data_IF_287458161767
#
_entry.id   IF_287458161767
#
_cell.length_a   1.000
_cell.length_b   1.000
_cell.length_c   1.000
_cell.angle_alpha   90.00
_cell.angle_beta   90.00
_cell.angle_gamma   90.00
#
_symmetry.space_group_name_H-M   'P 1'
#
loop_
_entity.id
_entity.type
_entity.pdbx_description
1 polymer ?
#
# COMPACT_ATOMS: atom_id res chain seq x y z
N UNK A 1 -50.14 -0.59 -11.05
CA UNK A 1 -49.47 -0.18 -11.42
C UNK A 1 -48.99 0.78 -10.23
N UNK A 2 -48.16 0.74 -9.44
CA UNK A 2 -47.40 1.58 -8.44
C UNK A 2 -45.98 1.95 -9.06
N UNK A 3 -45.62 2.42 -9.78
CA UNK A 3 -43.90 3.17 -10.60
C UNK A 3 -43.50 4.62 -9.08
N UNK A 4 -42.28 3.86 -9.48
CA UNK A 4 -41.46 4.64 -8.86
C UNK A 4 -41.14 5.91 -9.29
N UNK A 5 -41.35 7.19 -8.85
CA UNK A 5 -41.63 8.20 -9.61
C UNK A 5 -40.09 8.67 -10.64
N UNK A 6 -40.30 8.97 -11.53
CA UNK A 6 -39.62 9.48 -12.98
C UNK A 6 -37.93 9.30 -12.68
N UNK A 7 -38.24 10.08 -11.41
CA UNK A 7 -36.55 10.72 -10.88
C UNK A 7 -36.06 9.77 -10.29
N UNK A 8 -36.64 8.88 -9.26
CA UNK A 8 -35.95 7.60 -8.96
C UNK A 8 -35.57 6.68 -9.80
N UNK A 9 -36.66 6.29 -10.60
CA UNK A 9 -36.32 5.34 -11.96
C UNK A 9 -35.08 5.51 -12.49
N UNK A 10 -35.38 7.15 -13.05
CA UNK A 10 -34.02 8.09 -13.77
C UNK A 10 -32.50 7.55 -12.70
N UNK A 11 -32.50 7.57 -11.66
CA UNK A 11 -31.82 7.52 -10.78
C UNK A 11 -31.04 6.02 -10.62
N UNK A 12 -32.26 5.35 -10.68
CA UNK A 12 -31.30 3.82 -10.38
C UNK A 12 -30.72 3.55 -11.65
N UNK A 13 -31.66 4.20 -13.31
CA UNK A 13 -30.75 3.74 -14.78
C UNK A 13 -29.90 4.51 -14.39
N UNK A 14 -29.06 5.38 -14.14
CA UNK A 14 -27.85 6.25 -14.25
C UNK A 14 -26.78 5.08 -13.33
N UNK A 15 -27.31 5.16 -12.02
CA UNK A 15 -26.75 4.21 -11.07
C UNK A 15 -25.98 2.90 -12.20
N UNK A 16 -26.95 2.04 -12.73
CA UNK A 16 -26.99 0.69 -13.43
C UNK A 16 -26.17 1.07 -14.43
N UNK A 17 -26.24 1.89 -15.24
CA UNK A 17 -24.92 2.65 -16.29
C UNK A 17 -23.91 2.82 -15.65
N UNK A 18 -23.41 3.22 -15.03
CA UNK A 18 -22.03 3.37 -14.06
C UNK A 18 -21.51 2.74 -13.73
N UNK A 19 -22.34 0.95 -13.45
CA UNK A 19 -21.76 0.27 -12.94
C UNK A 19 -20.62 -0.38 -13.37
N UNK A 20 -20.84 -0.29 -15.04
CA UNK A 20 -19.76 -0.68 -15.95
C UNK A 20 -18.79 -0.37 -15.88
N UNK A 21 -18.29 1.19 -15.31
CA UNK A 21 -17.05 1.50 -15.34
C UNK A 21 -16.09 1.06 -13.74
N UNK A 22 -16.92 0.65 -12.97
CA UNK A 22 -16.12 0.01 -11.62
C UNK A 22 -16.40 -1.48 -11.81
N UNK A 23 -16.49 -1.99 -12.84
CA UNK A 23 -16.63 -3.64 -13.05
C UNK A 23 -15.28 -3.70 -12.60
N UNK A 24 -14.98 -4.91 -11.47
CA UNK A 24 -13.57 -5.74 -11.22
C UNK A 24 -13.07 -5.82 -10.09
N UNK A 25 -13.34 -4.79 -9.54
CA UNK A 25 -12.48 -4.48 -7.97
C UNK A 25 -13.31 -4.88 -6.87
N UNK A 26 -12.76 -5.82 -6.28
CA UNK A 26 -13.21 -6.37 -5.17
C UNK A 26 -13.94 -5.44 -3.75
N UNK A 27 -12.42 -4.62 -4.01
CA UNK A 27 -12.23 -3.65 -3.11
C UNK A 27 -12.98 -2.27 -2.97
N UNK A 28 -13.81 -2.15 -4.01
CA UNK A 28 -14.58 -1.14 -4.29
C UNK A 28 -15.91 -1.43 -4.40
N UNK A 29 -16.66 -0.32 -3.71
CA UNK A 29 -18.02 -0.44 -3.63
C UNK A 29 -18.79 -1.72 -2.89
N UNK A 30 -18.50 -1.39 -1.17
CA UNK A 30 -19.04 -2.68 -0.76
C UNK A 30 -20.01 -2.19 0.73
N UNK A 31 -20.44 -1.09 -0.03
CA UNK A 31 -21.20 -0.43 0.97
C UNK A 31 -22.47 -1.09 1.64
N UNK A 32 -23.43 -0.37 2.40
CA UNK A 32 -25.14 -0.65 2.57
C UNK A 32 -25.72 0.57 1.64
N UNK A 33 -26.66 -0.03 0.92
CA UNK A 33 -27.72 0.75 0.96
C UNK A 33 -28.91 0.84 1.39
N UNK A 34 -28.68 2.26 2.04
CA UNK A 34 -29.33 2.37 2.87
C UNK A 34 -30.51 3.77 2.32
N UNK A 35 -31.68 3.68 2.71
CA UNK A 35 -32.72 4.74 2.54
C UNK A 35 -33.87 4.68 3.45
N UNK A 36 -33.47 6.26 3.58
CA UNK A 36 -33.95 7.25 5.14
C UNK A 36 -35.43 7.60 4.20
N UNK A 37 -36.38 7.13 4.38
CA UNK A 37 -37.63 7.96 4.29
C UNK A 37 -38.25 8.58 5.38
N UNK A 38 -38.17 9.72 4.66
CA UNK A 38 -38.55 11.35 6.29
C UNK A 38 -40.02 11.88 6.44
N UNK A 39 -39.83 12.26 7.58
CA UNK A 39 -41.84 12.62 7.93
C UNK A 39 -42.73 11.32 7.77
N UNK A 40 -42.50 10.47 8.24
CA UNK A 40 -43.25 8.93 8.04
C UNK A 40 -44.26 8.76 9.43
N UNK A 41 -45.06 8.82 9.63
CA UNK A 41 -46.20 8.64 10.60
C UNK A 41 -46.01 7.52 11.39
N UNK A 42 -46.47 7.20 12.24
CA UNK A 42 -46.07 5.85 12.87
C UNK A 42 -47.10 4.89 12.59
N UNK A 43 -48.08 5.41 12.33
CA UNK A 43 -48.68 4.50 11.52
C UNK A 43 -48.51 3.64 9.93
N UNK A 44 -48.14 4.48 9.51
CA UNK A 44 -47.22 4.23 8.02
C UNK A 44 -46.00 3.41 8.03
N UNK A 45 -45.33 3.58 8.81
CA UNK A 45 -43.98 2.54 8.80
C UNK A 45 -43.55 1.90 8.22
N UNK A 46 -44.97 0.75 9.05
CA UNK A 46 -44.79 -1.28 8.53
C UNK A 46 -45.14 -1.12 7.18
N UNK A 47 -46.37 -0.18 6.37
CA UNK A 47 -46.86 -0.32 5.12
C UNK A 47 -45.72 0.44 4.00
N UNK A 48 -45.00 1.45 4.30
CA UNK A 48 -44.49 1.83 3.94
C UNK A 48 -43.06 1.30 3.50
N UNK A 49 -42.24 0.56 4.57
CA UNK A 49 -40.98 -0.48 4.52
C UNK A 49 -41.64 -2.09 3.59
N UNK A 50 -42.43 -1.91 3.88
CA UNK A 50 -42.61 -3.49 2.96
C UNK A 50 -43.32 -2.53 1.30
N UNK A 51 -43.92 -2.19 1.32
CA UNK A 51 -43.97 -1.28 -0.34
C UNK A 51 -42.52 -1.38 -0.89
N UNK A 52 -41.47 -0.43 -0.26
CA UNK A 52 -40.49 -0.25 -0.72
C UNK A 52 -39.61 -1.46 -0.76
N UNK A 53 -39.78 -2.56 0.25
CA UNK A 53 -38.79 -3.20 0.01
C UNK A 53 -39.40 -4.64 -1.43
N UNK A 54 -40.35 -3.81 -1.45
CA UNK A 54 -41.35 -5.34 -2.33
C UNK A 54 -40.41 -4.66 -3.71
N UNK A 55 -40.94 -3.09 -3.97
CA UNK A 55 -40.26 -2.29 -4.99
C UNK A 55 -38.35 -2.64 -5.66
N UNK A 56 -37.96 -2.70 -4.44
CA UNK A 56 -36.46 -3.01 -4.69
C UNK A 56 -36.48 -4.32 -5.29
N UNK A 57 -36.75 -5.13 -4.29
CA UNK A 57 -36.77 -6.77 -4.78
C UNK A 57 -37.50 -6.95 -6.23
N UNK A 58 -38.31 -6.40 -6.85
CA UNK A 58 -38.62 -6.20 -8.39
C UNK A 58 -37.81 -5.32 -9.35
N UNK A 59 -36.79 -4.71 -8.91
CA UNK A 59 -35.56 -3.99 -9.47
C UNK A 59 -34.52 -5.03 -9.14
N UNK A 60 -34.17 -5.85 -8.01
CA UNK A 60 -33.23 -6.98 -8.27
C UNK A 60 -33.51 -8.38 -8.93
N UNK A 61 -34.89 -8.56 -9.37
CA UNK A 61 -35.55 -9.49 -9.78
C UNK A 61 -35.36 -9.44 -11.43
N UNK A 62 -35.30 -8.37 -11.85
CA UNK A 62 -35.08 -7.87 -13.11
C UNK A 62 -33.86 -7.93 -13.93
N UNK A 63 -32.56 -8.24 -13.14
CA UNK A 63 -31.24 -8.86 -13.45
C UNK A 63 -30.27 -9.01 -12.68
N UNK A 64 -29.40 -10.20 -12.34
CA UNK A 64 -28.36 -10.66 -11.76
C UNK A 64 -27.38 -9.72 -12.00
N UNK A 65 -27.05 -8.74 -12.88
CA UNK A 65 -26.11 -8.06 -13.08
C UNK A 65 -26.39 -6.32 -12.46
N UNK A 66 -27.55 -6.28 -11.30
CA UNK A 66 -27.74 -5.18 -10.64
C UNK A 66 -26.69 -4.17 -9.99
N UNK A 67 -26.96 -3.08 -9.85
CA UNK A 67 -26.06 -2.34 -9.12
C UNK A 67 -26.21 -2.75 -7.52
N UNK A 68 -27.21 -3.09 -7.02
CA UNK A 68 -27.25 -3.47 -5.16
C UNK A 68 -26.58 -4.25 -5.23
N UNK A 69 -26.70 -5.54 -6.02
CA UNK A 69 -25.71 -6.62 -5.73
C UNK A 69 -23.74 -6.28 -5.73
N UNK A 70 -24.07 -5.40 -7.60
CA UNK A 70 -22.25 -4.63 -7.66
C UNK A 70 -21.53 -3.40 -6.72
N UNK A 71 -22.61 -3.09 -6.09
CA UNK A 71 -22.05 -2.09 -5.07
C UNK A 71 -22.22 -2.23 -4.11
N UNK A 72 -22.92 -2.94 -3.75
CA UNK A 72 -23.51 -2.96 -2.17
C UNK A 72 -23.43 -4.51 -1.64
N UNK A 73 -23.15 -5.25 -2.51
CA UNK A 73 -23.19 -6.69 -2.17
C UNK A 73 -24.72 -7.17 -1.97
N UNK A 74 -25.38 -7.36 -2.46
CA UNK A 74 -27.11 -7.42 -1.95
C UNK A 74 -27.66 -6.48 -0.96
N UNK A 75 -26.58 -5.85 0.07
CA UNK A 75 -27.25 -5.63 1.59
C UNK A 75 -28.00 -3.82 1.36
N UNK A 76 -29.12 -3.98 1.45
CA UNK A 76 -29.93 -2.80 1.67
C UNK A 76 -30.82 -3.15 3.09
N UNK A 77 -31.05 -1.56 3.31
CA UNK A 77 -31.90 -1.16 4.41
C UNK A 77 -32.87 -0.25 4.37
N UNK A 78 -33.98 -0.32 4.89
CA UNK A 78 -35.02 0.89 4.66
C UNK A 78 -35.47 1.31 6.02
N UNK A 79 -35.17 2.66 6.18
CA UNK A 79 -35.49 3.13 7.68
C UNK A 79 -36.76 4.40 7.49
N UNK A 80 -37.24 3.99 8.13
CA UNK A 80 -38.49 5.66 8.39
C UNK A 80 -38.09 6.11 9.59
N UNK A 81 -37.91 7.76 9.15
CA UNK A 81 -37.36 8.64 10.41
C UNK A 81 -38.93 9.33 10.62
N UNK A 82 -39.38 9.86 11.86
CA UNK A 82 -40.45 10.30 12.26
C UNK A 82 -40.18 11.90 11.87
N UNK A 83 -41.48 12.34 12.10
CA UNK A 83 -40.66 14.08 11.72
C UNK A 83 -40.13 14.65 12.81
N UNK A 84 -39.26 15.56 12.04
CA UNK A 84 -38.09 16.25 12.87
C UNK A 84 -38.51 17.16 14.18
N UNK A 85 -40.17 17.35 13.89
CA UNK A 85 -40.30 18.37 15.20
C UNK A 85 -41.14 17.31 16.14
N UNK A 86 -40.54 15.77 15.95
CA UNK A 86 -41.19 14.79 17.38
C UNK A 86 -40.01 14.45 17.89
N UNK A 87 -40.50 13.83 19.36
CA UNK A 87 -39.72 13.12 19.98
C UNK A 87 -38.56 12.03 19.56
N UNK A 88 -39.51 10.93 18.73
CA UNK A 88 -39.05 9.93 17.97
C UNK A 88 -37.81 9.71 17.38
N UNK A 89 -38.22 11.30 16.63
CA UNK A 89 -37.14 11.49 15.38
C UNK A 89 -35.64 11.08 16.56
N UNK A 90 -35.62 12.06 17.36
CA UNK A 90 -34.36 12.09 18.10
C UNK A 90 -33.85 10.35 19.28
N UNK A 91 -34.96 10.23 19.58
CA UNK A 91 -34.75 8.58 20.17
C UNK A 91 -34.74 7.53 19.75
N UNK A 92 -35.85 7.34 18.59
CA UNK A 92 -36.25 6.13 17.75
C UNK A 92 -34.93 6.17 16.46
N UNK A 93 -35.80 7.14 15.49
CA UNK A 93 -34.94 7.06 14.32
C UNK A 93 -33.68 7.36 14.15
N UNK A 94 -32.89 8.54 14.92
CA UNK A 94 -31.74 8.65 15.69
C UNK A 94 -31.00 6.94 15.90
N UNK A 95 -31.38 6.52 16.93
CA UNK A 95 -31.12 5.27 17.06
C UNK A 95 -30.63 4.51 16.39
N UNK A 96 -31.76 3.92 15.52
CA UNK A 96 -31.69 2.90 14.59
C UNK A 96 -30.54 3.02 13.33
N UNK A 97 -30.33 4.59 12.92
CA UNK A 97 -29.48 5.17 12.52
C UNK A 97 -27.78 4.67 12.58
N UNK A 98 -27.98 5.22 14.09
CA UNK A 98 -26.55 4.77 14.51
C UNK A 98 -26.31 3.51 14.98
N UNK A 99 -27.62 2.08 15.52
CA UNK A 99 -27.50 0.89 15.21
C UNK A 99 -26.96 0.45 13.80
N UNK A 100 -27.38 1.12 13.31
CA UNK A 100 -27.30 0.28 11.61
C UNK A 100 -25.97 0.74 11.47
N UNK A 101 -25.34 1.68 11.16
CA UNK A 101 -23.67 2.07 11.33
C UNK A 101 -22.98 1.13 11.86
N UNK A 102 -23.04 1.40 13.19
CA UNK A 102 -22.30 0.43 14.06
C UNK A 102 -22.22 -0.98 13.66
N UNK A 103 -23.34 -1.82 13.64
CA UNK A 103 -23.51 -2.93 13.08
C UNK A 103 -23.47 -3.47 12.30
N UNK A 104 -23.84 -2.43 11.35
CA UNK A 104 -24.36 -3.11 9.70
C UNK A 104 -23.08 -2.95 8.68
N UNK A 105 -22.35 -1.54 8.95
CA UNK A 105 -21.43 -1.18 7.93
C UNK A 105 -20.36 -1.47 8.45
N UNK A 106 -19.15 -2.32 7.65
CA UNK A 106 -17.97 -2.93 8.20
C UNK A 106 -16.51 -1.94 7.03
N UNK A 107 -15.67 -1.47 7.40
CA UNK A 107 -14.69 -1.48 6.59
C UNK A 107 -14.31 -2.03 5.58
N UNK A 108 -13.84 -1.65 4.43
CA UNK A 108 -13.82 -2.79 3.64
C UNK A 108 -12.39 -2.64 2.77
N UNK A 109 -11.28 -1.90 4.14
CA UNK A 109 -10.02 -1.21 3.96
C UNK A 109 -9.76 -1.33 5.32
N UNK A 110 -7.99 -2.49 5.22
CA UNK A 110 -7.47 -2.02 7.01
C UNK A 110 -6.74 -1.52 7.26
N UNK A 111 -7.03 -0.10 6.57
CA UNK A 111 -6.02 0.86 6.85
C UNK A 111 -6.60 2.40 5.99
N UNK A 112 -6.50 2.97 6.46
CA UNK A 112 -6.55 4.96 5.88
C UNK A 112 -5.67 5.07 4.93
N UNK A 113 -4.65 4.79 5.07
CA UNK A 113 -3.53 5.19 3.87
C UNK A 113 -4.17 4.48 2.58
N UNK A 114 -4.55 3.19 2.66
CA UNK A 114 -4.60 2.35 1.54
C UNK A 114 -5.76 3.05 0.98
N UNK A 115 -6.86 3.33 1.89
CA UNK A 115 -8.10 3.75 1.90
C UNK A 115 -7.59 5.34 0.71
N UNK A 116 -7.23 5.54 1.16
CA UNK A 116 -7.10 7.31 0.75
C UNK A 116 -6.00 6.86 -0.53
N UNK A 117 -5.01 6.01 -0.70
CA UNK A 117 -4.72 5.70 -2.28
C UNK A 117 -5.37 5.37 -3.13
N UNK A 118 -6.37 4.55 -3.30
CA UNK A 118 -7.51 3.89 -3.91
C UNK A 118 -8.34 5.39 -3.91
N UNK A 119 -9.01 5.90 -2.79
CA UNK A 119 -9.61 7.20 -3.41
C UNK A 119 -9.43 7.95 -4.53
N UNK A 120 -7.67 8.35 -3.96
CA UNK A 120 -6.85 9.51 -5.00
C UNK A 120 -7.06 8.69 -6.16
N UNK A 121 -6.68 7.41 -6.91
CA UNK A 121 -6.52 6.76 -7.79
C UNK A 121 -8.20 6.93 -8.38
N UNK A 122 -8.91 6.14 -7.89
CA UNK A 122 -10.69 6.75 -8.42
C UNK A 122 -11.06 7.90 -8.82
N UNK A 123 -10.76 9.17 -7.61
CA UNK A 123 -11.12 10.24 -8.23
C UNK A 123 -10.08 10.91 -9.38
N UNK A 124 -9.13 10.65 -9.76
CA UNK A 124 -8.16 11.14 -10.90
C UNK A 124 -8.34 9.99 -11.90
N UNK A 125 -8.99 8.97 -11.64
CA UNK A 125 -9.69 8.41 -13.28
C UNK A 125 -11.33 8.94 -13.51
N UNK A 126 -11.61 9.20 -12.61
CA UNK A 126 -13.34 9.54 -12.89
C UNK A 126 -13.13 11.59 -13.71
N UNK A 127 -11.97 11.94 -13.06
CA UNK A 127 -11.91 13.42 -13.52
C UNK A 127 -11.14 13.05 -15.03
N UNK A 128 -10.35 12.24 -15.27
CA UNK A 128 -9.17 11.93 -16.54
C UNK A 128 -10.75 11.04 -17.73
N UNK A 129 -11.20 10.83 -16.95
CA UNK A 129 -12.66 9.90 -17.66
C UNK A 129 -12.10 8.11 -18.24
N UNK A 130 -10.78 8.22 -17.39
CA UNK A 130 -9.99 7.22 -17.45
C UNK A 130 -10.76 5.99 -16.87
N UNK A 131 -11.65 4.85 -17.26
CA UNK A 131 -12.15 3.39 -17.08
C UNK A 131 -11.22 2.39 -17.34
N UNK A 132 -9.88 2.44 -17.36
CA UNK A 132 -8.87 1.33 -17.04
C UNK A 132 -8.95 0.46 -15.80
N UNK A 133 -8.87 -0.79 -16.01
CA UNK A 133 -8.32 -1.47 -14.11
C UNK A 133 -7.78 -0.34 -13.23
N UNK A 134 -8.29 -0.07 -12.31
CA UNK A 134 -7.83 0.05 -10.89
C UNK A 134 -6.68 -0.49 -10.53
N UNK A 135 -6.65 -1.69 -10.90
CA UNK A 135 -5.12 -2.61 -10.06
C UNK A 135 -4.13 -2.75 -11.33
N UNK A 136 -4.04 -2.16 -12.67
CA UNK A 136 -3.36 -1.61 -13.11
C UNK A 136 -2.34 -0.61 -12.73
N UNK A 137 -3.31 0.64 -12.44
CA UNK A 137 -3.53 1.57 -11.42
C UNK A 137 -2.11 1.78 -10.68
N UNK A 138 -2.65 0.36 -9.49
CA UNK A 138 -2.60 0.63 -8.28
C UNK A 138 -0.76 -0.10 -8.78
N UNK A 139 -0.48 -1.22 -9.12
CA UNK A 139 0.76 -1.57 -9.90
C UNK A 139 1.60 -0.92 -10.24
N UNK A 140 1.10 0.44 -11.14
CA UNK A 140 1.96 1.26 -11.74
C UNK A 140 2.56 2.54 -10.39
N UNK A 141 1.60 2.83 -9.06
CA UNK A 141 1.89 3.61 -8.44
C UNK A 141 2.74 2.82 -7.33
N UNK A 142 2.35 1.88 -7.18
CA UNK A 142 3.93 1.07 -6.54
C UNK A 142 5.06 0.49 -7.11
N UNK A 143 5.22 0.52 -8.21
CA UNK A 143 6.26 0.20 -9.34
C UNK A 143 6.96 1.64 -9.25
N UNK A 144 5.92 2.75 -9.58
CA UNK A 144 7.41 3.73 -9.59
C UNK A 144 7.69 4.14 -8.36
N UNK A 145 6.73 4.15 -6.99
CA UNK A 145 7.49 4.65 -5.94
C UNK A 145 8.65 3.76 -5.30
N UNK A 146 8.52 2.66 -5.87
CA UNK A 146 10.35 1.17 -5.56
C UNK A 146 11.20 1.55 -6.26
N UNK A 147 10.55 1.69 -7.64
CA UNK A 147 11.76 1.66 -8.59
C UNK A 147 12.03 3.52 -8.52
N UNK A 148 11.76 4.47 -8.24
CA UNK A 148 12.42 5.63 -7.44
C UNK A 148 12.88 5.64 -6.47
N UNK A 149 12.71 4.90 -5.32
CA UNK A 149 13.77 4.40 -4.22
C UNK A 149 14.58 3.28 -4.45
N UNK A 150 14.66 2.29 -5.33
CA UNK A 150 15.58 1.69 -5.83
C UNK A 150 17.12 1.60 -5.54
N UNK A 151 17.79 2.95 -6.18
CA UNK A 151 18.90 2.76 -6.28
C UNK A 151 19.35 3.61 -5.39
N UNK A 152 18.42 4.57 -4.31
CA UNK A 152 19.12 4.91 -3.12
C UNK A 152 19.03 3.35 -2.37
N UNK A 153 18.01 2.77 -2.28
CA UNK A 153 17.99 1.14 -1.62
C UNK A 153 19.29 1.12 -1.50
N UNK A 154 19.55 0.55 -3.17
CA UNK A 154 21.00 -0.51 -3.04
C UNK A 154 22.72 0.30 -2.60
N UNK A 155 22.02 1.70 -3.19
CA UNK A 155 23.41 2.45 -2.63
C UNK A 155 23.30 2.31 -0.97
N UNK A 156 22.30 2.98 -0.50
CA UNK A 156 22.88 3.12 1.17
C UNK A 156 21.76 2.73 1.86
N UNK A 157 21.28 1.58 1.63
CA UNK A 157 20.49 0.76 2.54
C UNK A 157 19.44 1.39 2.57
N UNK A 158 19.03 2.88 2.17
CA UNK A 158 17.70 3.76 3.00
C UNK A 158 17.28 3.84 1.61
N UNK A 159 15.46 4.08 1.43
CA UNK A 159 15.30 4.81 1.21
C UNK A 159 15.51 6.37 0.35
N UNK A 160 15.51 6.84 -0.84
CA UNK A 160 15.80 8.46 -0.90
C UNK A 160 15.29 9.77 0.42
N UNK A 161 16.19 10.22 0.41
CA UNK A 161 15.76 11.38 1.17
C UNK A 161 14.64 12.66 0.98
N UNK A 162 13.73 12.44 2.13
CA UNK A 162 12.70 13.46 2.54
C UNK A 162 12.74 15.01 2.06
N UNK A 163 12.00 15.74 1.95
CA UNK A 163 12.01 17.10 2.00
C UNK A 163 12.53 17.42 3.27
N UNK A 164 13.24 16.88 4.19
CA UNK A 164 14.25 17.34 5.30
C UNK A 164 15.29 16.99 5.10
N UNK A 165 15.63 16.40 3.83
CA UNK A 165 16.99 15.54 3.65
C UNK A 165 17.34 14.43 4.59
N UNK A 166 16.61 13.94 5.33
CA UNK A 166 16.74 13.13 6.43
C UNK A 166 16.53 11.39 5.26
N UNK A 167 17.62 10.54 5.17
CA UNK A 167 17.45 9.26 4.93
C UNK A 167 16.57 8.63 5.62
N UNK A 168 15.36 7.42 5.49
CA UNK A 168 14.38 6.75 5.61
C UNK A 168 14.65 5.52 5.69
N UNK A 169 14.65 4.57 6.75
CA UNK A 169 14.51 3.37 6.68
C UNK A 169 13.53 2.19 5.78
N UNK A 170 14.04 1.31 4.53
CA UNK A 170 13.02 0.32 4.66
C UNK A 170 11.42 0.23 5.81
N UNK A 171 10.58 0.30 4.29
CA UNK A 171 9.04 0.24 5.52
C UNK A 171 8.60 -0.08 4.55
N UNK A 172 7.37 -0.90 5.27
CA UNK A 172 5.87 -1.90 4.63
C UNK A 172 4.72 -0.14 4.69
N UNK A 173 4.99 0.16 3.13
CA UNK A 173 4.36 1.57 3.13
C UNK A 173 2.88 1.40 3.64
N UNK A 174 2.19 0.44 3.80
CA UNK A 174 0.99 0.38 4.67
C UNK A 174 0.69 0.53 6.56
N UNK A 175 1.93 -0.57 6.75
CA UNK A 175 1.42 -0.51 7.73
C UNK A 175 3.07 0.34 8.82
N UNK A 176 3.75 0.85 8.15
CA UNK A 176 5.21 1.82 8.34
C UNK A 176 6.39 0.77 9.03
N UNK A 177 6.02 -0.52 9.36
CA UNK A 177 6.83 -1.32 9.71
C UNK A 177 8.11 -1.36 8.98
N UNK A 178 9.38 -1.42 9.95
CA UNK A 178 10.83 -1.08 9.36
C UNK A 178 11.20 -2.99 8.63
N UNK A 179 11.48 -2.69 7.76
CA UNK A 179 12.31 -4.31 7.11
C UNK A 179 13.76 -4.54 8.02
N UNK A 180 13.85 -5.42 8.68
CA UNK A 180 15.12 -5.46 10.11
C UNK A 180 16.41 -6.05 9.14
N UNK A 181 16.83 -5.86 9.92
CA UNK A 181 18.49 -6.15 9.42
C UNK A 181 19.11 -7.53 9.66
N UNK A 182 19.25 -7.88 8.95
CA UNK A 182 19.33 -9.66 9.23
C UNK A 182 21.43 -9.62 10.31
N UNK A 183 21.40 -10.24 11.17
CA UNK A 183 22.89 -10.14 11.90
C UNK A 183 23.72 -9.92 10.87
N UNK A 184 25.02 -9.71 10.91
CA UNK A 184 26.46 -9.74 10.03
C UNK A 184 27.09 -10.50 10.92
N UNK A 185 27.63 -12.31 10.33
CA UNK A 185 28.79 -13.18 11.02
C UNK A 185 29.90 -12.54 9.89
N UNK A 186 31.03 -12.78 10.90
CA UNK A 186 32.31 -12.22 10.21
C UNK A 186 33.40 -13.29 11.31
N UNK A 187 33.55 -14.56 10.35
CA UNK A 187 34.35 -15.00 10.41
C UNK A 187 33.21 -15.92 11.96
N UNK A 188 33.28 -16.71 13.65
CA UNK A 188 32.29 -16.64 14.47
C UNK A 188 31.32 -15.69 15.57
N UNK A 189 31.69 -14.59 14.46
CA UNK A 189 31.41 -12.86 15.63
C UNK A 189 29.91 -12.32 15.12
N UNK A 190 28.98 -12.34 16.05
CA UNK A 190 28.28 -11.83 15.31
C UNK A 190 28.04 -9.93 15.00
N UNK A 191 28.33 -9.13 14.67
CA UNK A 191 28.29 -7.88 14.44
C UNK A 191 27.34 -7.11 14.27
N UNK A 192 26.91 -6.22 15.25
CA UNK A 192 25.36 -5.32 15.36
C UNK A 192 25.79 -4.02 14.39
N UNK A 193 25.99 -3.86 13.10
CA UNK A 193 26.09 -3.00 12.10
C UNK A 193 24.80 -2.37 11.61
N UNK A 194 24.19 -1.32 11.73
CA UNK A 194 23.18 -0.60 10.85
C UNK A 194 23.25 -0.69 9.57
N UNK A 195 22.41 -1.06 8.91
CA UNK A 195 22.83 -1.38 7.53
C UNK A 195 22.74 0.31 6.50
N UNK A 196 21.32 1.33 6.80
CA UNK A 196 20.81 1.79 7.04
C UNK A 196 21.84 2.94 6.92
N UNK A 197 22.01 3.80 5.82
CA UNK A 197 23.20 4.56 5.69
C UNK A 197 24.26 4.58 5.49
N UNK A 198 24.84 2.97 5.42
CA UNK A 198 25.88 3.15 4.86
C UNK A 198 26.19 3.27 3.13
N UNK A 199 27.23 3.35 2.67
CA UNK A 199 27.15 3.50 1.12
C UNK A 199 28.04 2.24 0.96
N UNK A 200 27.67 1.51 0.33
CA UNK A 200 27.69 -0.25 -0.48
C UNK A 200 28.51 0.11 -1.98
N UNK A 201 28.65 1.24 -2.71
CA UNK A 201 28.93 1.50 -3.70
C UNK A 201 29.32 2.84 -3.52
N UNK A 202 30.39 3.47 -4.68
CA UNK A 202 30.77 4.71 -5.30
C UNK A 202 29.02 5.28 -5.93
N UNK A 203 28.94 6.98 -6.13
CA UNK A 203 28.08 7.49 -6.57
C UNK A 203 28.67 8.69 -7.01
N UNK A 204 28.04 8.49 -8.74
CA UNK A 204 27.98 9.94 -9.23
C UNK A 204 27.30 11.40 -9.72
N UNK A 205 25.96 10.50 -9.00
CA UNK A 205 24.75 10.74 -8.88
C UNK A 205 25.32 12.45 -8.24
N UNK A 206 24.69 13.25 -9.11
CA UNK A 206 24.66 14.94 -8.78
C UNK A 206 23.91 15.41 -7.25
N UNK A 207 23.30 14.35 -6.52
CA UNK A 207 23.18 14.49 -4.72
C UNK A 207 23.45 13.57 -4.29
N UNK A 208 24.69 12.78 -4.90
CA UNK A 208 24.83 11.58 -3.97
C UNK A 208 26.44 11.71 -4.32
N UNK A 209 27.53 12.29 -4.40
CA UNK A 209 28.52 12.04 -4.71
C UNK A 209 29.59 11.62 -3.53
N UNK A 210 29.61 10.32 -3.98
CA UNK A 210 30.44 9.94 -3.15
C UNK A 210 31.79 8.83 -3.82
N UNK A 211 32.62 9.02 -3.46
CA UNK A 211 33.85 8.02 -4.00
C UNK A 211 34.46 6.80 -3.30
N UNK A 212 34.68 5.82 -4.08
CA UNK A 212 35.21 4.60 -3.23
C UNK A 212 36.23 4.72 -2.08
N UNK A 213 36.97 5.57 -1.98
CA UNK A 213 38.02 5.84 -0.83
C UNK A 213 36.79 6.39 0.38
N UNK A 214 35.87 7.06 0.50
CA UNK A 214 34.84 7.33 0.97
C UNK A 214 33.96 6.50 1.89
N UNK A 215 33.62 5.27 0.54
CA UNK A 215 33.24 4.01 0.83
C UNK A 215 33.57 3.51 1.76
N UNK A 216 34.58 2.60 1.30
CA UNK A 216 35.83 1.87 1.98
C UNK A 216 36.48 2.45 3.95
N UNK A 217 36.04 4.01 3.30
CA UNK A 217 36.56 4.79 4.80
C UNK A 217 35.56 4.41 5.92
N UNK A 218 34.12 4.81 5.45
CA UNK A 218 33.17 4.20 6.07
C UNK A 218 32.67 3.14 6.38
N UNK A 219 33.10 2.34 5.47
CA UNK A 219 32.59 0.95 6.05
C UNK A 219 33.64 0.00 7.03
N UNK A 220 34.93 0.47 7.17
CA UNK A 220 36.06 0.30 7.53
C UNK A 220 35.73 0.78 9.16
N UNK A 221 35.69 2.00 8.65
CA UNK A 221 35.06 2.79 10.56
C UNK A 221 34.04 1.99 11.34
N UNK A 222 32.70 1.59 10.54
CA UNK A 222 31.64 0.91 11.38
C UNK A 222 32.06 -0.06 11.55
N UNK A 223 33.22 -1.04 10.87
CA UNK A 223 33.21 -2.39 11.53
C UNK A 223 34.64 -2.72 12.60
N UNK A 224 35.46 -1.47 12.29
CA UNK A 224 36.55 -1.22 13.66
C UNK A 224 35.80 -1.03 15.01
N UNK A 225 34.48 -0.39 15.50
CA UNK A 225 33.22 0.27 16.36
C UNK A 225 33.14 -0.97 16.78
N UNK A 226 33.18 -2.17 16.45
CA UNK A 226 32.05 -3.37 16.78
C UNK A 226 33.98 -4.43 17.02
N UNK A 227 34.62 -4.56 15.89
CA UNK A 227 35.68 -5.30 15.74
C UNK A 227 37.25 -4.66 15.46
N UNK A 228 37.49 -3.87 16.62
CA UNK A 228 38.68 -3.01 16.45
C UNK A 228 39.83 -4.00 15.95
N UNK A 229 40.93 -3.50 15.25
CA UNK A 229 42.10 -3.42 14.47
C UNK A 229 42.99 -4.00 14.98
N UNK A 230 42.87 -2.76 16.56
CA UNK A 230 44.04 -3.34 17.27
C UNK A 230 44.40 -5.03 18.02
N UNK A 231 45.62 -5.23 17.60
CA UNK A 231 46.23 -6.51 18.24
C UNK A 231 45.87 -7.64 17.58
N UNK A 232 45.07 -7.86 16.31
CA UNK A 232 45.15 -8.44 14.83
C UNK A 232 46.10 -8.47 14.01
N UNK A 233 46.68 -9.47 13.42
CA UNK A 233 47.66 -9.34 12.31
C UNK A 233 46.52 -8.63 11.06
N UNK A 234 47.52 -8.16 10.07
CA UNK A 234 47.41 -7.65 9.26
C UNK A 234 46.07 -8.38 8.21
N UNK A 235 46.50 -9.80 7.60
CA UNK A 235 46.04 -10.64 6.65
C UNK A 235 44.75 -11.56 6.84
N UNK A 236 44.64 -11.69 8.17
CA UNK A 236 43.40 -11.66 9.08
C UNK A 236 42.35 -10.50 9.23
N UNK A 237 43.23 -9.36 9.68
CA UNK A 237 41.93 -8.42 9.61
C UNK A 237 41.54 -7.84 8.29
N UNK A 238 42.32 -8.23 7.24
CA UNK A 238 42.19 -7.95 5.63
C UNK A 238 40.63 -8.99 4.96
N UNK A 239 40.87 -10.19 5.48
CA UNK A 239 40.15 -11.30 5.91
C UNK A 239 38.53 -10.94 6.06
N UNK A 240 39.01 -10.45 7.55
CA UNK A 240 37.67 -10.27 8.30
C UNK A 240 37.08 -8.81 7.32
N UNK A 241 37.59 -7.95 7.21
CA UNK A 241 37.25 -7.05 6.43
C UNK A 241 36.37 -7.45 4.95
N UNK A 242 37.04 -7.94 4.17
CA UNK A 242 36.66 -9.05 3.44
C UNK A 242 35.13 -9.49 3.47
N UNK A 243 34.73 -10.38 4.56
CA UNK A 243 33.38 -11.13 4.72
C UNK A 243 32.56 -10.16 5.15
N UNK A 244 33.00 -8.95 5.70
CA UNK A 244 32.12 -8.26 6.41
C UNK A 244 31.68 -7.47 5.06
N UNK A 245 32.37 -7.25 3.94
CA UNK A 245 32.09 -6.36 2.83
C UNK A 245 30.86 -7.42 1.43
N UNK A 246 31.16 -8.65 1.54
CA UNK A 246 30.48 -9.62 1.07
C UNK A 246 29.28 -9.82 1.77
N UNK A 247 29.12 -10.29 3.24
CA UNK A 247 27.96 -10.44 4.14
C UNK A 247 26.70 -8.85 4.14
N UNK A 248 27.42 -7.43 4.21
CA UNK A 248 26.82 -6.48 4.38
C UNK A 248 26.19 -6.43 2.80
N UNK A 249 26.78 -7.29 1.72
CA UNK A 249 25.96 -6.98 0.31
C UNK A 249 24.87 -7.93 0.06
N UNK A 250 24.92 -8.93 0.87
CA UNK A 250 24.31 -10.05 0.70
C UNK A 250 22.88 -9.97 1.49
N UNK A 251 23.22 -9.14 2.40
CA UNK A 251 21.83 -8.42 3.50
C UNK A 251 21.86 -7.19 2.97
N UNK A 252 22.03 -6.79 2.39
CA UNK A 252 21.50 -5.27 1.45
C UNK A 252 20.55 -6.13 0.52
N UNK A 253 20.77 -6.95 -0.22
CA UNK A 253 20.27 -7.64 -1.09
C UNK A 253 19.17 -8.23 -0.50
N UNK A 254 19.21 -9.09 0.50
CA UNK A 254 18.29 -9.77 0.65
C UNK A 254 17.00 -8.81 1.33
N UNK A 255 17.57 -7.59 1.95
CA UNK A 255 16.44 -6.34 2.58
C UNK A 255 15.59 -5.22 1.16
N UNK A 256 16.53 -5.56 0.05
CA UNK A 256 15.70 -4.86 -0.56
C UNK A 256 14.99 -5.83 -1.51
N UNK A 257 14.90 -6.64 -1.20
CA UNK A 257 14.08 -8.15 -2.09
C UNK A 257 13.07 -8.08 -1.25
N UNK A 258 12.89 -8.14 -0.15
CA UNK A 258 12.13 -8.38 1.53
C UNK A 258 11.21 -6.65 1.30
N UNK A 259 11.88 -5.89 0.94
CA UNK A 259 11.23 -4.27 1.23
C UNK A 259 10.55 -4.80 -0.34
N UNK A 260 10.95 -5.01 -1.95
CA UNK A 260 9.84 -4.96 -2.65
C UNK A 260 8.88 -5.96 -2.73
N UNK A 261 9.15 -7.27 -1.80
CA UNK A 261 7.75 -8.23 -1.77
C UNK A 261 6.65 -7.59 -0.88
N UNK A 262 7.40 -7.26 0.17
CA UNK A 262 6.31 -6.93 1.43
C UNK A 262 5.27 -6.00 0.97
N UNK A 263 5.81 -4.89 -0.09
CA UNK A 263 5.14 -3.75 -0.13
C UNK A 263 4.36 -4.12 -2.05
N UNK A 264 4.69 -4.96 -2.65
CA UNK A 264 3.90 -5.57 -4.13
C UNK A 264 2.94 -6.81 -3.41
N UNK A 265 3.36 -7.13 -2.33
CA UNK A 265 2.37 -8.40 -1.80
C UNK A 265 0.81 -9.01 -2.84
N UNK A 266 0.46 -8.06 -2.81
CA UNK A 266 -0.76 -8.22 -3.92
C UNK A 266 -0.94 -8.32 -5.15
N UNK A 267 0.38 -8.14 -5.65
CA UNK A 267 0.63 -8.18 -7.34
C UNK A 267 2.40 -8.94 -7.21
N UNK A 268 2.08 -9.75 -6.83
CA UNK A 268 3.47 -10.66 -6.48
C UNK A 268 3.86 -11.37 -8.52
N UNK A 269 2.45 -11.80 -8.80
CA UNK A 269 2.57 -12.35 -9.88
C UNK A 269 2.51 -11.51 -11.26
N UNK A 270 2.70 -10.16 -10.73
CA UNK A 270 2.22 -8.94 -11.87
C UNK A 270 4.05 -9.67 -12.20
N UNK A 271 3.59 -9.29 -14.23
CA UNK A 271 5.15 -9.28 -14.99
C UNK A 271 5.93 -8.01 -14.10
N UNK A 272 5.17 -7.04 -14.03
CA UNK A 272 5.92 -5.66 -13.74
C UNK A 272 6.71 -5.74 -12.69
N UNK A 273 6.16 -6.66 -11.64
CA UNK A 273 6.58 -6.37 -10.53
C UNK A 273 7.81 -7.51 -10.48
N UNK A 274 7.49 -8.95 -11.09
CA UNK A 274 8.56 -9.29 -11.30
C UNK A 274 9.82 -9.03 -11.90
N UNK A 275 10.17 -8.41 -12.90
CA UNK A 275 10.85 -7.86 -13.58
C UNK A 275 11.37 -6.23 -12.82
N UNK A 276 10.71 -6.06 -11.61
CA UNK A 276 11.24 -5.08 -10.70
C UNK A 276 12.18 -5.58 -9.96
N UNK A 277 11.65 -6.99 -9.01
CA UNK A 277 12.37 -7.40 -8.37
C UNK A 277 14.08 -8.17 -9.22
N UNK A 278 13.58 -8.62 -10.51
CA UNK A 278 14.69 -8.98 -11.39
C UNK A 278 15.80 -7.58 -11.22
N UNK A 279 15.52 -6.65 -11.66
CA UNK A 279 16.18 -5.28 -11.90
C UNK A 279 17.08 -4.66 -10.50
N UNK A 280 16.27 -5.04 -9.38
CA UNK A 280 16.73 -5.23 -7.92
C UNK A 280 17.81 -6.06 -8.07
N UNK A 281 17.64 -7.46 -7.83
CA UNK A 281 18.92 -8.45 -8.06
C UNK A 281 19.93 -8.64 -9.14
N UNK A 282 19.61 -7.40 -9.89
CA UNK A 282 20.81 -7.14 -10.98
C UNK A 282 21.88 -6.58 -10.80
N UNK A 283 20.99 -5.20 -10.22
CA UNK A 283 21.56 -3.89 -9.59
C UNK A 283 22.74 -4.02 -8.57
N UNK A 284 22.24 -5.31 -7.65
CA UNK A 284 22.86 -5.34 -6.74
C UNK A 284 23.92 -6.77 -6.75
N UNK A 285 24.06 -7.46 -7.80
CA UNK A 285 24.75 -8.75 -8.19
C UNK A 285 25.70 -7.27 -9.01
N UNK A 286 25.70 -6.49 -9.90
CA UNK A 286 26.68 -5.92 -10.23
C UNK A 286 27.67 -5.00 -9.21
N UNK A 287 26.81 -4.44 -8.69
CA UNK A 287 27.35 -3.49 -7.75
C UNK A 287 28.37 -4.39 -6.43
N UNK A 288 27.76 -5.63 -5.96
CA UNK A 288 29.19 -6.53 -5.16
C UNK A 288 29.98 -6.79 -5.73
N UNK A 289 30.02 -7.01 -7.34
CA UNK A 289 30.83 -7.05 -8.09
C UNK A 289 32.11 -5.76 -7.99
N UNK A 290 31.81 -4.71 -8.31
CA UNK A 290 32.09 -3.55 -8.33
C UNK A 290 33.06 -3.65 -7.14
N UNK A 291 32.74 -4.07 -5.57
CA UNK A 291 33.62 -3.77 -4.64
C UNK A 291 34.46 -4.51 -4.62
N UNK A 292 34.22 -5.62 -4.81
CA UNK A 292 35.20 -6.64 -5.41
C UNK A 292 36.64 -5.99 -6.35
N UNK A 293 36.32 -5.91 -7.30
CA UNK A 293 36.66 -5.15 -8.23
C UNK A 293 38.10 -4.11 -8.04
N UNK A 294 36.93 -3.28 -7.64
CA UNK A 294 37.66 -2.37 -6.97
C UNK A 294 38.67 -2.40 -5.65
N UNK A 295 38.29 -3.13 -4.96
CA UNK A 295 39.03 -3.83 -3.88
C UNK A 295 40.62 -3.69 -3.65
N UNK A 296 40.85 -4.40 -5.46
CA UNK A 296 41.83 -4.86 -5.43
C UNK A 296 43.07 -3.52 -6.05
N UNK A 297 42.29 -2.43 -6.33
CA UNK A 297 42.94 -1.10 -6.27
C UNK A 297 43.21 -0.35 -5.45
N UNK A 298 42.39 -0.61 -4.15
CA UNK A 298 42.37 0.80 -3.05
C UNK A 298 43.00 0.20 -2.13
N UNK A 299 43.46 -1.10 -2.13
CA UNK A 299 44.18 -1.72 -0.47
C UNK A 299 46.07 -1.91 -1.28
#
# INVERSE_FOLDING_TARGET
DFHLDKDTESAFSRFHSGINLLKQDKKLFKGLFYIAIKDVDTSDVRDLQQEFLEKISQICSKSQDNFIFKMYDGRVEIATMAPYNRSEYYKESLRELTETVEDKIYSCYDNGSTFLRDLKIIIAQIAAKDWTSIDSKRVAVIVDILRRNLMSGVHTGCLSANANEELQVFVIFDTQEEIPDSPIFVGDLSCDIKDSGLYLTPSNDSLLFVTIREVLSQLRSSLELVLPRKGRNGEEWHSMFENFLESLAERRQDRVQKWISANAVEFSDNDVVQRLQLEASVALGKKVEAIVLEKEAAL
#
